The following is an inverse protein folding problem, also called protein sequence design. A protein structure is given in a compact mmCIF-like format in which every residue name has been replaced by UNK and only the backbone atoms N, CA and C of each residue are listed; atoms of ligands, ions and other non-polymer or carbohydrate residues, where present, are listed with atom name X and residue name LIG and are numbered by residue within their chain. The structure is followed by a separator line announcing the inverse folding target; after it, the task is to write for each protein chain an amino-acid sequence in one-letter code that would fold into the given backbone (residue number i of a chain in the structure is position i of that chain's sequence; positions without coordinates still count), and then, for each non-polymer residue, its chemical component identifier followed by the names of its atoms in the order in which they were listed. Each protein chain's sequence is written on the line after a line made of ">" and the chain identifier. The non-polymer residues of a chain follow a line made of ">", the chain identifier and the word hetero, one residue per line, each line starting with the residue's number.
data_IF_773414215676
#
_entry.id   IF_773414215676
#
_cell.length_a   1.000
_cell.length_b   1.000
_cell.length_c   1.000
_cell.angle_alpha   90.00
_cell.angle_beta   90.00
_cell.angle_gamma   90.00
#
_symmetry.space_group_name_H-M   'P 1'
#
loop_
_entity.id
_entity.type
_entity.pdbx_description
1 polymer ?
#
# COMPACT_ATOMS: atom_id res chain seq x y z
N UNK A 1 -6.68 28.45 -8.92
CA UNK A 1 -5.68 29.02 -8.31
C UNK A 1 -6.24 28.34 -6.56
N UNK A 2 -5.23 27.87 -6.45
CA UNK A 2 -5.28 27.71 -4.97
C UNK A 2 -4.11 28.10 -4.42
N UNK A 3 -4.77 29.10 -3.05
CA UNK A 3 -3.79 29.28 -2.63
C UNK A 3 -2.72 28.79 -1.63
N UNK A 4 -1.76 28.85 -1.77
CA UNK A 4 -0.72 27.88 -0.72
C UNK A 4 -0.82 29.19 0.73
N UNK A 5 -1.51 28.85 1.37
CA UNK A 5 -1.19 29.22 3.32
C UNK A 5 0.19 28.71 3.73
N UNK A 6 1.08 29.97 3.66
CA UNK A 6 2.03 29.73 4.59
C UNK A 6 2.40 29.73 5.68
N UNK A 7 2.64 28.82 6.58
CA UNK A 7 2.67 28.48 7.57
C UNK A 7 3.30 29.64 8.53
N UNK A 8 2.16 30.63 8.74
CA UNK A 8 3.46 31.66 9.88
C UNK A 8 4.58 30.63 11.08
N UNK A 9 5.83 31.24 10.57
CA UNK A 9 6.56 30.98 11.81
C UNK A 9 5.96 30.96 13.19
N UNK A 10 5.95 30.25 14.31
CA UNK A 10 5.68 30.45 15.90
C UNK A 10 6.99 31.71 16.35
N UNK A 11 6.38 32.77 16.39
CA UNK A 11 7.99 33.78 17.71
C UNK A 11 8.28 32.66 18.63
N UNK A 12 9.26 32.26 18.61
CA UNK A 12 10.28 31.97 19.85
C UNK A 12 10.32 32.81 21.13
N UNK A 13 9.69 32.57 21.80
CA UNK A 13 10.04 33.52 23.02
C UNK A 13 11.08 33.29 23.60
N UNK A 14 11.84 34.66 24.29
CA UNK A 14 12.78 35.15 24.67
C UNK A 14 13.31 33.71 26.19
N UNK A 15 13.51 32.79 26.14
CA UNK A 15 13.78 31.72 27.32
C UNK A 15 15.01 30.97 27.52
N UNK A 16 15.79 31.78 28.31
CA UNK A 16 16.95 30.95 28.67
C UNK A 16 17.45 30.04 27.93
N UNK A 17 18.99 29.56 27.26
CA UNK A 17 19.44 28.54 26.95
C UNK A 17 19.40 27.60 27.70
N UNK A 18 18.30 26.23 27.68
CA UNK A 18 18.55 25.63 28.74
C UNK A 18 20.06 24.40 28.43
N UNK A 19 21.08 24.77 29.22
CA UNK A 19 21.99 23.72 29.38
C UNK A 19 21.73 22.53 28.65
N UNK A 20 22.45 21.60 27.81
CA UNK A 20 22.42 20.48 26.84
C UNK A 20 22.02 19.30 28.30
N UNK A 21 22.10 19.54 29.04
CA UNK A 21 21.86 18.19 30.55
C UNK A 21 20.79 18.33 30.40
N UNK A 22 20.50 19.32 31.52
CA UNK A 22 18.28 20.32 31.27
C UNK A 22 17.48 19.36 30.20
N UNK A 23 17.94 19.98 28.46
CA UNK A 23 16.99 19.22 27.89
C UNK A 23 17.22 17.92 27.29
N UNK A 24 18.21 16.92 27.76
CA UNK A 24 18.26 15.13 28.00
C UNK A 24 17.57 15.16 29.18
N UNK A 25 17.81 15.65 30.42
CA UNK A 25 16.90 15.07 31.29
C UNK A 25 15.45 14.87 31.31
N UNK A 26 15.27 16.63 30.11
CA UNK A 26 13.80 16.51 29.91
C UNK A 26 13.19 15.01 28.62
N UNK A 27 14.12 14.99 27.80
CA UNK A 27 13.81 13.86 26.66
C UNK A 27 13.75 12.84 27.79
N UNK A 28 14.51 12.52 28.43
CA UNK A 28 14.68 10.78 28.85
C UNK A 28 12.92 10.55 29.95
N UNK A 29 12.50 11.98 30.83
CA UNK A 29 10.76 12.07 31.20
C UNK A 29 10.04 11.89 30.20
N UNK A 30 10.16 11.94 29.49
CA UNK A 30 9.43 11.98 27.94
C UNK A 30 9.38 11.01 27.70
N UNK A 31 10.31 10.10 27.30
CA UNK A 31 10.69 8.72 27.00
C UNK A 31 9.97 7.66 28.09
N UNK A 32 10.31 7.83 29.14
CA UNK A 32 9.70 6.84 30.54
C UNK A 32 8.09 7.39 29.79
N UNK A 33 7.53 8.46 29.77
CA UNK A 33 5.96 8.99 29.82
C UNK A 33 5.57 7.99 28.69
N UNK A 34 6.05 8.16 27.41
CA UNK A 34 5.47 7.22 26.30
C UNK A 34 5.87 5.97 26.17
N UNK A 35 7.29 5.61 26.85
CA UNK A 35 6.48 3.83 27.47
C UNK A 35 5.29 3.72 28.14
N UNK A 36 5.61 4.26 29.45
CA UNK A 36 3.99 4.12 30.10
C UNK A 36 2.94 3.55 29.25
N UNK A 37 2.25 5.30 28.44
CA UNK A 37 1.58 5.28 27.97
C UNK A 37 1.42 3.96 26.14
N UNK A 38 2.51 3.70 26.15
CA UNK A 38 2.92 2.49 25.19
C UNK A 38 2.00 1.08 25.70
N UNK A 39 2.49 0.96 26.90
CA UNK A 39 2.34 -0.38 27.84
C UNK A 39 1.03 -0.01 28.07
N UNK A 40 0.39 0.97 28.24
CA UNK A 40 -1.48 1.07 28.77
C UNK A 40 -2.57 0.79 27.61
N UNK A 41 -1.85 1.31 26.36
CA UNK A 41 -2.29 0.80 24.81
C UNK A 41 -2.18 -0.21 24.86
N UNK A 42 -1.35 -1.03 24.78
CA UNK A 42 -0.66 -2.65 24.55
C UNK A 42 -1.96 -2.98 25.70
N UNK A 43 -2.18 -2.75 26.97
CA UNK A 43 -3.07 -3.55 27.69
C UNK A 43 -4.35 -3.45 27.37
N UNK A 44 -5.27 -2.43 26.79
CA UNK A 44 -6.03 -1.92 26.30
C UNK A 44 -6.31 -2.91 25.21
N UNK A 45 -5.61 -3.08 24.75
CA UNK A 45 -5.95 -3.63 22.83
C UNK A 45 -5.93 -5.24 23.45
N UNK A 46 -5.05 -6.08 24.28
CA UNK A 46 -5.10 -7.48 24.80
C UNK A 46 -7.15 -7.28 25.45
N UNK A 47 -7.28 -6.20 26.25
CA UNK A 47 -8.92 -6.14 26.56
C UNK A 47 -9.63 -6.36 26.09
N UNK A 48 -9.54 -5.54 24.87
CA UNK A 48 -10.49 -5.54 23.77
C UNK A 48 -10.25 -7.37 22.56
N UNK A 49 -9.26 -8.03 22.61
CA UNK A 49 -9.11 -9.34 22.34
C UNK A 49 -10.12 -9.92 23.13
N UNK A 50 -9.58 -9.98 24.44
CA UNK A 50 -10.34 -10.93 25.32
C UNK A 50 -12.18 -10.61 25.43
N UNK A 51 -12.36 -9.79 25.45
CA UNK A 51 -13.81 -9.14 25.23
C UNK A 51 -14.20 -10.05 24.25
N UNK A 52 -13.99 -9.79 23.25
CA UNK A 52 -14.70 -10.49 21.68
C UNK A 52 -14.61 -11.81 21.84
N UNK A 53 -13.93 -12.30 22.18
CA UNK A 53 -13.71 -13.52 22.24
C UNK A 53 -14.79 -14.53 23.75
N UNK A 54 -15.30 -13.51 24.03
CA UNK A 54 -16.47 -14.45 25.48
C UNK A 54 -17.62 -14.38 24.63
N UNK A 55 -17.64 -13.13 23.47
CA UNK A 55 -18.83 -13.42 22.84
C UNK A 55 -19.10 -14.43 21.35
N UNK A 56 -18.31 -15.22 21.49
CA UNK A 56 -18.72 -16.79 20.56
C UNK A 56 -18.18 -16.01 18.91
N UNK A 57 -18.15 -15.22 18.69
CA UNK A 57 -17.77 -14.51 17.81
C UNK A 57 -16.40 -14.97 17.45
N UNK A 58 -16.26 -15.09 15.49
CA UNK A 58 -14.92 -14.78 14.90
C UNK A 58 -14.18 -13.69 14.72
N UNK A 59 -13.19 -13.43 15.98
CA UNK A 59 -13.07 -12.31 15.99
C UNK A 59 -12.25 -11.21 15.10
N UNK A 60 -12.68 -10.48 14.41
CA UNK A 60 -12.17 -9.46 13.39
C UNK A 60 -10.93 -8.81 14.31
N UNK A 61 -9.93 -9.49 14.37
CA UNK A 61 -8.67 -8.32 14.92
C UNK A 61 -8.30 -7.20 15.05
N UNK A 62 -7.80 -7.19 13.14
CA UNK A 62 -8.19 -6.49 12.18
C UNK A 62 -9.19 -5.60 12.18
N UNK A 63 -8.97 -4.47 11.73
CA UNK A 63 -10.61 -3.45 11.32
C UNK A 63 -10.26 -2.19 10.62
N UNK A 64 -9.48 -2.37 9.33
CA UNK A 64 -8.67 -1.18 8.23
C UNK A 64 -9.67 0.39 8.31
N UNK A 65 -10.81 -0.09 8.45
CA UNK A 65 -11.60 1.02 8.59
C UNK A 65 -11.13 1.71 10.24
N UNK A 66 -11.30 1.08 11.16
CA UNK A 66 -10.51 1.84 12.62
C UNK A 66 -9.21 2.67 12.24
N UNK A 67 -8.21 1.48 11.97
CA UNK A 67 -6.91 2.25 11.72
C UNK A 67 -7.00 3.10 10.62
N UNK A 68 -7.58 3.44 9.77
CA UNK A 68 -7.86 4.63 8.82
C UNK A 68 -8.68 5.62 9.73
N UNK A 69 -9.31 5.20 10.62
CA UNK A 69 -9.74 6.51 11.78
C UNK A 69 -9.01 7.05 12.88
N UNK A 70 -8.16 6.35 13.11
CA UNK A 70 -6.52 6.07 14.10
C UNK A 70 -6.37 7.20 13.59
N UNK A 71 -5.54 6.99 12.95
CA UNK A 71 -4.82 7.83 11.38
C UNK A 71 -4.96 8.93 11.13
N UNK A 72 -6.37 9.35 10.84
CA UNK A 72 -6.70 10.54 10.49
C UNK A 72 -7.00 11.12 11.85
N UNK A 73 -7.39 10.92 12.78
CA UNK A 73 -7.22 11.66 14.00
C UNK A 73 -5.90 11.79 14.49
N UNK A 74 -5.00 11.08 14.13
CA UNK A 74 -3.76 11.65 14.79
C UNK A 74 -3.11 12.54 13.90
N UNK A 75 -3.52 13.05 12.66
CA UNK A 75 -2.97 13.59 11.89
C UNK A 75 -3.50 15.00 12.29
N UNK A 76 -4.99 15.36 12.93
CA UNK A 76 -5.89 16.30 12.79
C UNK A 76 -4.81 17.11 14.49
N UNK A 77 -4.75 16.17 14.87
CA UNK A 77 -3.80 16.44 16.37
C UNK A 77 -2.68 16.73 16.07
N UNK A 78 -1.91 16.62 14.75
CA UNK A 78 -0.74 16.82 14.75
C UNK A 78 -0.66 18.31 14.80
N UNK A 79 0.36 18.92 15.53
CA UNK A 79 0.94 20.41 15.59
C UNK A 79 2.39 20.49 15.90
N UNK A 80 2.96 19.45 15.98
CA UNK A 80 4.56 18.94 16.48
C UNK A 80 5.15 19.51 15.00
N UNK A 81 6.48 19.34 15.61
CA UNK A 81 7.43 19.52 14.57
C UNK A 81 7.41 18.28 13.26
N UNK A 82 7.12 17.35 13.46
CA UNK A 82 7.11 15.83 12.72
C UNK A 82 6.23 16.38 11.70
N UNK A 83 6.68 15.96 10.29
CA UNK A 83 6.06 15.82 9.58
C UNK A 83 4.61 14.58 9.46
N UNK A 84 3.62 14.99 8.89
CA UNK A 84 2.76 14.00 8.97
C UNK A 84 2.95 12.34 8.59
N UNK A 85 3.61 12.26 7.35
CA UNK A 85 4.09 10.99 7.16
C UNK A 85 4.67 10.49 8.33
N UNK A 86 5.29 11.31 9.15
CA UNK A 86 6.42 10.26 10.26
C UNK A 86 5.31 9.84 11.04
N UNK A 87 4.23 10.90 11.40
CA UNK A 87 3.39 10.24 12.39
C UNK A 87 2.45 9.28 12.27
N UNK A 88 1.95 9.45 10.72
CA UNK A 88 1.14 8.42 10.40
C UNK A 88 2.19 6.60 10.36
N UNK A 89 3.53 6.85 10.28
CA UNK A 89 4.05 5.48 10.08
C UNK A 89 4.31 5.16 11.76
N UNK A 90 4.70 6.30 12.47
CA UNK A 90 4.63 5.85 13.86
C UNK A 90 3.58 5.31 14.77
N UNK A 91 2.38 6.04 14.54
CA UNK A 91 0.93 5.12 14.71
C UNK A 91 1.15 3.90 13.85
N UNK A 92 0.94 3.32 12.96
CA UNK A 92 0.84 2.47 12.66
C UNK A 92 1.93 1.21 13.17
N UNK A 93 2.96 1.70 13.46
CA UNK A 93 4.10 0.52 14.64
C UNK A 93 3.30 0.46 15.35
N UNK A 94 2.93 1.51 16.13
CA UNK A 94 2.00 1.10 17.49
C UNK A 94 1.18 -0.16 17.52
N UNK A 95 0.38 0.59 16.42
CA UNK A 95 -0.93 -0.44 16.54
C UNK A 95 -0.54 -1.77 16.47
N UNK A 96 0.60 -1.63 15.08
CA UNK A 96 0.80 -3.21 14.43
C UNK A 96 1.61 -3.98 15.63
N UNK A 97 2.39 -3.21 16.49
CA UNK A 97 2.49 -4.05 17.39
C UNK A 97 1.89 -4.88 18.75
N UNK A 98 0.70 -3.41 18.98
CA UNK A 98 -0.13 -4.24 20.00
C UNK A 98 -1.08 -5.20 19.25
N UNK A 99 -1.55 -5.28 18.40
CA UNK A 99 -1.87 -5.71 17.43
C UNK A 99 -1.34 -7.39 18.03
N UNK A 100 -0.05 -7.03 17.42
CA UNK A 100 0.40 -8.91 17.49
C UNK A 100 0.49 -9.48 18.69
N UNK A 101 0.62 -8.29 19.81
CA UNK A 101 0.41 -9.14 21.18
C UNK A 101 -0.72 -10.39 21.50
N UNK A 102 -1.85 -10.29 20.33
CA UNK A 102 -2.97 -11.03 20.44
C UNK A 102 -2.32 -12.30 19.46
N UNK A 103 -2.78 -11.45 18.24
CA UNK A 103 -1.80 -13.00 16.95
C UNK A 103 -1.37 -11.58 16.27
N UNK A 104 -0.11 -12.06 15.44
CA UNK A 104 0.02 -11.50 14.21
C UNK A 104 -0.66 -12.02 13.01
N UNK A 105 -0.96 -10.65 12.38
CA UNK A 105 -1.84 -10.77 11.21
C UNK A 105 -0.59 -11.84 9.87
N UNK A 106 -1.36 -12.47 9.56
CA UNK A 106 -0.72 -13.27 7.94
C UNK A 106 -1.04 -12.38 6.78
N UNK A 107 -0.15 -12.02 6.09
CA UNK A 107 -0.40 -10.96 5.15
C UNK A 107 0.54 -11.68 4.01
N UNK A 108 -0.28 -12.38 2.82
CA UNK A 108 0.34 -12.92 1.62
C UNK A 108 0.93 -11.49 0.58
N UNK A 109 1.54 -12.10 -0.04
CA UNK A 109 2.14 -10.89 -1.09
C UNK A 109 2.93 -11.91 -2.38
N UNK A 110 3.25 -11.17 -3.64
CA UNK A 110 4.14 -11.54 -3.85
C UNK A 110 5.26 -11.33 -3.90
N UNK A 111 6.29 -11.97 -3.74
CA UNK A 111 7.44 -12.57 -3.23
C UNK A 111 8.66 -12.66 -4.55
N UNK A 112 10.02 -12.34 -4.75
CA UNK A 112 10.10 -12.54 -3.10
C UNK A 112 10.47 -11.67 -2.16
N UNK A 113 11.38 -11.73 -1.06
CA UNK A 113 11.60 -10.58 0.21
C UNK A 113 12.10 -9.78 -0.38
N UNK A 114 12.17 -8.62 -0.17
CA UNK A 114 12.74 -7.59 -0.61
C UNK A 114 12.00 -6.56 -1.61
N UNK A 115 10.64 -7.14 -2.33
CA UNK A 115 10.29 -6.54 -3.48
C UNK A 115 9.32 -5.67 -3.07
N UNK A 116 8.82 -4.61 -4.01
CA UNK A 116 7.89 -3.35 -3.34
C UNK A 116 6.77 -3.83 -2.88
N UNK A 117 6.49 -4.97 -3.59
CA UNK A 117 4.82 -5.57 -2.72
C UNK A 117 5.51 -5.90 -1.49
N UNK A 118 6.58 -6.35 -1.01
CA UNK A 118 6.42 -6.42 0.19
C UNK A 118 6.75 -5.17 1.35
N UNK A 119 7.70 -4.27 0.76
CA UNK A 119 7.45 -2.85 0.95
C UNK A 119 5.54 -1.83 1.55
N UNK A 120 4.93 -2.35 0.66
CA UNK A 120 3.47 -1.99 0.13
C UNK A 120 3.05 -2.53 1.73
N UNK A 121 3.58 -4.39 1.75
CA UNK A 121 2.48 -4.66 2.84
C UNK A 121 3.30 -3.85 4.65
N UNK A 122 4.73 -3.49 4.69
CA UNK A 122 4.69 -3.09 5.66
C UNK A 122 4.42 -1.82 5.72
N UNK A 123 3.94 -0.48 4.73
CA UNK A 123 4.04 0.60 4.55
C UNK A 123 2.10 0.43 5.47
N UNK A 124 1.33 -0.64 4.64
CA UNK A 124 0.00 -1.14 5.14
C UNK A 124 0.12 -1.20 6.49
N UNK A 125 0.59 -2.46 7.32
CA UNK A 125 0.34 -3.22 8.33
C UNK A 125 1.41 -2.81 9.85
N UNK A 126 2.68 -2.34 9.51
CA UNK A 126 3.89 -2.28 10.08
C UNK A 126 4.92 -3.73 10.18
N UNK A 127 5.58 -3.79 11.06
CA UNK A 127 6.55 -4.55 10.68
C UNK A 127 6.14 -5.58 11.50
N UNK A 128 5.06 -5.88 12.38
CA UNK A 128 4.73 -6.97 13.57
C UNK A 128 3.35 -8.05 13.04
N UNK A 129 3.87 -7.83 11.60
CA UNK A 129 3.08 -8.34 10.77
C UNK A 129 3.80 -9.88 10.43
N UNK A 130 3.04 -11.47 10.30
CA UNK A 130 4.01 -12.28 9.43
C UNK A 130 3.75 -12.12 8.43
N UNK A 131 4.64 -11.84 7.05
CA UNK A 131 4.39 -11.46 5.83
C UNK A 131 4.77 -13.00 5.11
N UNK A 132 3.76 -13.13 4.19
CA UNK A 132 4.09 -14.87 3.03
C UNK A 132 4.27 -14.52 1.75
N UNK A 133 5.40 -14.27 1.37
CA UNK A 133 5.87 -14.30 0.05
C UNK A 133 5.77 -15.43 -0.98
N UNK A 134 4.68 -15.24 -1.86
CA UNK A 134 4.64 -16.43 -2.45
C UNK A 134 4.91 -16.38 -4.37
N UNK A 135 5.32 -17.40 -4.63
CA UNK A 135 5.34 -17.32 -6.08
C UNK A 135 4.67 -16.26 -6.75
N UNK A 136 3.23 -16.60 -6.97
CA UNK A 136 2.87 -15.72 -7.81
C UNK A 136 1.69 -15.01 -7.57
N UNK A 137 0.68 -13.93 -8.00
CA UNK A 137 -0.50 -13.35 -7.34
C UNK A 137 -1.81 -13.84 -7.63
N UNK A 138 -2.23 -15.20 -8.46
CA UNK A 138 -2.76 -16.29 -8.07
C UNK A 138 -2.93 -16.66 -6.93
N UNK A 139 -1.66 -17.14 -5.85
CA UNK A 139 -1.35 -17.93 -5.17
C UNK A 139 -1.27 -17.20 -3.43
N UNK A 140 -1.25 -15.65 -3.98
CA UNK A 140 -2.17 -14.96 -3.02
C UNK A 140 -3.61 -14.75 -2.89
N UNK A 141 -4.54 -14.83 -3.61
CA UNK A 141 -5.44 -14.88 -3.81
C UNK A 141 -6.05 -16.13 -2.67
N UNK A 142 -5.53 -17.48 -3.85
CA UNK A 142 -5.79 -19.26 -3.21
C UNK A 142 -5.60 -18.86 -1.62
N UNK A 143 -4.98 -18.39 -0.65
CA UNK A 143 -4.11 -18.29 0.19
C UNK A 143 -5.11 -17.60 1.43
N UNK A 144 -5.28 -16.98 0.67
CA UNK A 144 -6.44 -15.78 1.47
C UNK A 144 -7.76 -16.88 1.10
N UNK A 145 -8.40 -16.71 -0.02
CA UNK A 145 -9.95 -17.55 0.13
C UNK A 145 -9.66 -19.04 1.02
N UNK A 146 -8.07 -19.45 1.03
CA UNK A 146 -8.07 -20.55 1.60
C UNK A 146 -8.31 -20.23 3.55
N UNK A 147 -8.09 -19.33 3.84
CA UNK A 147 -8.15 -18.94 4.94
C UNK A 147 -6.58 -18.98 5.93
N UNK A 148 -5.53 -19.42 4.99
CA UNK A 148 -4.17 -19.51 5.27
C UNK A 148 -3.40 -18.04 5.82
N UNK A 149 -4.10 -17.35 5.13
CA UNK A 149 -3.30 -15.65 5.21
C UNK A 149 -4.89 -14.89 5.71
N UNK A 150 -4.35 -14.04 6.46
CA UNK A 150 -6.01 -13.27 6.72
C UNK A 150 -5.83 -12.01 5.76
N UNK A 151 -4.95 -11.39 4.77
CA UNK A 151 -4.89 -10.48 4.22
C UNK A 151 -3.89 -10.94 2.72
N UNK A 152 -3.69 -10.45 1.96
CA UNK A 152 -2.85 -10.95 0.70
C UNK A 152 -3.30 -8.74 0.25
N UNK A 153 -1.81 -8.41 0.02
CA UNK A 153 -1.34 -7.19 -1.39
C UNK A 153 -1.21 -7.54 -2.42
N UNK A 154 -1.60 -6.97 -3.61
CA UNK A 154 -1.11 -7.22 -4.75
C UNK A 154 -1.60 -6.04 -5.69
N UNK A 155 -0.23 -5.98 -6.67
CA UNK A 155 -0.36 -4.43 -7.80
C UNK A 155 -1.37 -4.59 -8.46
N UNK A 156 -1.62 -3.73 -8.66
CA UNK A 156 -3.26 -3.16 -9.52
C UNK A 156 -2.81 -1.90 -10.89
N UNK A 157 -2.19 -1.32 -10.35
CA UNK A 157 -1.36 -0.22 -11.59
C UNK A 157 0.19 0.12 -11.16
N UNK A 158 1.07 0.46 -12.10
CA UNK A 158 2.41 1.17 -11.76
C UNK A 158 1.71 2.50 -12.95
N UNK A 159 2.39 3.79 -12.54
CA UNK A 159 2.12 4.89 -13.48
C UNK A 159 2.63 4.97 -14.58
N UNK A 160 3.78 4.31 -14.57
CA UNK A 160 4.91 4.11 -16.08
C UNK A 160 4.41 2.75 -16.80
N UNK A 161 3.81 1.51 -16.16
CA UNK A 161 3.59 0.36 -17.05
C UNK A 161 2.04 0.25 -16.99
N UNK A 162 1.51 1.29 -16.73
CA UNK A 162 0.04 0.81 -16.40
C UNK A 162 -0.63 -0.32 -15.73
N UNK A 163 -1.90 -0.95 -16.41
CA UNK A 163 -2.48 -1.59 -15.27
C UNK A 163 -1.74 -3.07 -15.78
N UNK A 164 -2.03 -4.00 -13.74
CA UNK A 164 -1.35 -5.16 -13.82
C UNK A 164 -2.53 -6.52 -13.81
N UNK A 165 -2.56 -6.64 -15.74
CA UNK A 165 -3.62 -6.89 -15.51
C UNK A 165 -3.72 -9.14 -15.44
N UNK A 166 -2.50 -9.30 -14.69
CA UNK A 166 -3.10 -10.55 -13.94
C UNK A 166 -3.99 -10.44 -12.63
N UNK A 167 -3.79 -9.66 -11.90
CA UNK A 167 -4.46 -9.16 -10.78
C UNK A 167 -5.97 -9.10 -11.08
N UNK A 168 -5.84 -8.16 -12.15
CA UNK A 168 -7.33 -7.45 -12.53
C UNK A 168 -8.31 -8.83 -13.08
N UNK A 169 -7.61 -9.91 -13.65
CA UNK A 169 -8.51 -11.06 -14.25
C UNK A 169 -9.13 -11.93 -12.75
N UNK A 170 -8.38 -11.76 -11.95
CA UNK A 170 -8.21 -12.59 -10.65
C UNK A 170 -9.63 -11.76 -10.11
N UNK A 171 -9.64 -10.77 -9.86
CA UNK A 171 -11.00 -10.10 -9.66
C UNK A 171 -12.39 -10.45 -10.25
N UNK A 172 -12.24 -10.57 -11.62
CA UNK A 172 -13.14 -11.48 -11.59
C UNK A 172 -13.88 -12.34 -11.89
N UNK A 173 -13.43 -12.98 -10.78
CA UNK A 173 -13.77 -14.74 -10.71
C UNK A 173 -13.45 -14.78 -8.91
N UNK A 174 -12.70 -14.33 -8.03
CA UNK A 174 -12.39 -14.35 -6.71
C UNK A 174 -13.76 -14.22 -6.14
N UNK A 175 -13.75 -14.71 -5.32
CA UNK A 175 -15.20 -14.27 -4.25
C UNK A 175 -14.28 -13.45 -3.11
N UNK A 176 -13.33 -13.31 -3.00
CA UNK A 176 -12.57 -11.74 -1.90
C UNK A 176 -12.95 -10.21 -2.33
N UNK A 177 -13.06 -9.64 -1.34
CA UNK A 177 -13.11 -8.35 -1.53
C UNK A 177 -11.53 -7.06 -0.86
N UNK A 178 -11.79 -6.01 -1.77
CA UNK A 178 -10.72 -4.91 -1.10
C UNK A 178 -11.41 -4.28 -0.51
N UNK A 179 -10.34 -4.77 0.85
CA UNK A 179 -10.03 -4.10 2.17
C UNK A 179 -9.50 -2.87 2.44
N UNK A 180 -8.51 -2.12 1.20
CA UNK A 180 -7.95 -1.27 1.03
C UNK A 180 -6.91 -0.89 0.07
N UNK A 181 -6.50 0.14 0.42
CA UNK A 181 -5.40 0.62 -0.97
C UNK A 181 -4.07 1.23 -0.47
N UNK A 182 -2.62 1.02 -1.23
CA UNK A 182 -1.60 1.32 -0.51
C UNK A 182 -1.20 1.92 -1.98
N UNK A 183 -0.66 3.25 -1.41
CA UNK A 183 0.01 3.56 -2.73
C UNK A 183 1.67 3.40 -2.37
N UNK A 184 2.35 3.27 -3.09
CA UNK A 184 4.11 2.94 -2.83
C UNK A 184 4.84 4.03 -3.82
N UNK A 185 5.32 5.11 -3.64
CA UNK A 185 6.52 5.56 -4.22
C UNK A 185 7.41 4.94 -4.76
N UNK A 186 8.20 4.57 -5.99
CA UNK A 186 8.88 3.63 -6.59
C UNK A 186 10.20 4.67 -6.35
N UNK A 187 11.32 4.15 -5.67
CA UNK A 187 12.50 4.37 -5.56
C UNK A 187 13.31 3.51 -5.82
N UNK A 188 14.30 3.87 -6.96
CA UNK A 188 15.01 2.83 -7.07
C UNK A 188 16.68 3.40 -6.55
N UNK A 189 17.23 2.12 -5.43
CA UNK A 189 18.51 2.29 -5.20
C UNK A 189 19.88 1.39 -5.64
N UNK A 190 20.81 2.28 -5.58
CA UNK A 190 21.84 0.96 -5.79
C UNK A 190 22.21 0.52 -4.44
N UNK A 191 22.64 -0.73 -4.55
CA UNK A 191 22.99 -1.20 -3.60
C UNK A 191 24.15 -2.81 -3.44
N UNK A 192 25.19 -3.15 -2.53
CA UNK A 192 25.59 -3.74 -2.38
C UNK A 192 26.48 -4.16 -1.53
N UNK A 193 27.65 -4.86 -1.38
CA UNK A 193 28.08 -5.53 -0.26
C UNK A 193 29.76 -4.75 -0.67
N UNK A 194 29.88 -3.63 -0.24
CA UNK A 194 30.91 -2.46 -0.72
C UNK A 194 30.34 -1.31 -0.36
N UNK A 195 31.40 -0.21 -0.25
CA UNK A 195 31.70 1.12 0.23
C UNK A 195 31.87 2.01 -0.59
N UNK A 196 32.10 1.61 -1.66
CA UNK A 196 32.69 2.76 -2.79
C UNK A 196 31.86 2.38 -4.44
N UNK A 197 31.51 3.40 -5.48
CA UNK A 197 31.22 3.09 -7.03
C UNK A 197 32.02 2.41 -7.41
N UNK A 198 32.94 2.88 -7.05
CA UNK A 198 34.48 2.35 -8.29
C UNK A 198 34.91 0.58 -7.57
N UNK A 199 34.17 0.25 -6.93
CA UNK A 199 34.20 -1.14 -6.52
C UNK A 199 33.30 -1.68 -7.62
N UNK A 200 31.91 -1.61 -8.16
CA UNK A 200 31.12 -1.99 -8.77
C UNK A 200 31.57 -2.34 -10.50
N UNK A 201 31.34 -3.48 -10.50
CA UNK A 201 32.02 -4.35 -11.92
C UNK A 201 31.02 -4.89 -12.70
N UNK A 202 29.77 -5.22 -11.74
CA UNK A 202 27.99 -5.43 -12.38
C UNK A 202 26.93 -4.85 -11.69
N UNK A 203 25.58 -4.56 -12.35
CA UNK A 203 24.82 -4.30 -11.33
C UNK A 203 23.84 -5.51 -12.14
N UNK A 204 22.81 -5.76 -11.48
CA UNK A 204 21.94 -6.69 -11.46
C UNK A 204 20.77 -6.28 -10.42
N UNK A 205 19.81 -6.00 -11.99
CA UNK A 205 17.90 -5.89 -11.81
C UNK A 205 17.29 -6.34 -12.55
N UNK A 206 15.87 -6.15 -12.13
CA UNK A 206 14.98 -6.51 -13.35
C UNK A 206 15.04 -5.13 -14.63
N UNK A 207 14.66 -5.49 -15.69
CA UNK A 207 15.06 -5.13 -17.28
C UNK A 207 14.50 -3.94 -16.98
N UNK A 208 13.59 -3.91 -16.37
CA UNK A 208 12.78 -2.55 -16.30
C UNK A 208 13.16 -1.43 -15.70
N UNK A 209 14.09 -1.91 -14.26
CA UNK A 209 14.87 -1.11 -12.85
C UNK A 209 16.06 -0.55 -13.93
N UNK A 210 16.90 -1.33 -14.28
CA UNK A 210 17.54 -1.10 -15.15
C UNK A 210 17.20 -0.20 -16.21
N UNK A 211 16.14 0.21 -17.43
CA UNK A 211 16.12 1.20 -17.96
C UNK A 211 15.33 2.42 -17.31
N UNK A 212 15.00 2.16 -15.81
CA UNK A 212 14.52 3.37 -15.65
C UNK A 212 15.68 4.50 -15.04
N UNK A 213 16.90 3.73 -14.87
CA UNK A 213 18.53 4.36 -13.91
C UNK A 213 19.04 4.08 -15.15
N UNK A 214 18.70 4.05 -16.35
CA UNK A 214 19.58 4.02 -17.67
C UNK A 214 20.68 5.59 -17.81
N UNK A 215 20.07 6.43 -17.30
CA UNK A 215 20.93 8.15 -17.38
C UNK A 215 21.84 7.86 -16.54
N UNK A 216 21.08 7.46 -15.12
CA UNK A 216 22.42 7.23 -13.68
C UNK A 216 23.32 6.36 -13.72
N UNK A 217 22.98 5.31 -14.77
CA UNK A 217 24.44 4.64 -15.02
C UNK A 217 25.08 5.01 -15.57
N UNK A 218 24.70 5.47 -16.74
CA UNK A 218 24.92 5.34 -17.84
C UNK A 218 26.45 6.81 -17.34
N UNK A 219 26.06 7.55 -16.56
CA UNK A 219 26.68 9.03 -16.20
C UNK A 219 28.23 8.38 -14.98
N UNK A 220 27.70 7.17 -14.08
CA UNK A 220 28.35 7.02 -12.72
C UNK A 220 28.70 5.76 -12.66
N UNK A 221 28.45 4.85 -13.86
CA UNK A 221 28.84 3.70 -14.04
C UNK A 221 29.00 3.34 -15.36
N UNK A 222 29.28 3.93 -16.20
CA UNK A 222 29.44 3.88 -17.75
C UNK A 222 30.05 2.17 -18.08
N UNK A 223 31.01 1.20 -17.35
CA UNK A 223 31.77 0.44 -17.48
C UNK A 223 31.45 -0.59 -16.85
N UNK A 224 30.19 -0.77 -15.75
CA UNK A 224 29.63 -1.87 -15.45
C UNK A 224 28.47 -2.50 -16.04
N UNK A 225 28.77 -4.09 -16.32
CA UNK A 225 27.99 -4.48 -16.50
C UNK A 225 26.92 -4.72 -16.30
N UNK A 226 25.86 -4.92 -17.33
CA UNK A 226 24.15 -4.19 -16.68
C UNK A 226 23.82 -5.91 -16.94
N UNK A 227 23.20 -6.57 -15.97
CA UNK A 227 22.71 -8.18 -15.83
C UNK A 227 21.18 -7.88 -15.67
N UNK A 228 20.30 -8.09 -16.63
CA UNK A 228 18.55 -8.26 -16.48
C UNK A 228 18.57 -9.93 -15.66
N UNK A 229 17.94 -9.40 -14.39
CA UNK A 229 17.54 -11.27 -13.76
C UNK A 229 16.05 -10.86 -13.34
N UNK A 230 15.04 -11.74 -12.79
CA UNK A 230 13.69 -12.02 -12.95
C UNK A 230 13.29 -11.22 -11.80
N UNK A 231 13.93 -10.56 -10.73
CA UNK A 231 13.43 -9.45 -10.16
C UNK A 231 14.47 -8.23 -9.70
N UNK A 232 13.64 -7.09 -9.27
CA UNK A 232 15.22 -7.02 -8.62
C UNK A 232 15.55 -6.99 -6.90
N UNK A 233 14.86 -7.94 -5.98
CA UNK A 233 15.27 -8.39 -5.13
C UNK A 233 16.11 -10.13 -5.80
N UNK A 234 16.07 -10.55 -7.04
CA UNK A 234 16.90 -11.36 -7.36
C UNK A 234 18.35 -10.80 -7.96
N UNK A 235 18.37 -9.64 -8.03
CA UNK A 235 19.13 -8.57 -7.93
C UNK A 235 19.72 -8.15 -6.86
N UNK A 236 19.17 -8.10 -5.79
CA UNK A 236 19.92 -7.97 -4.38
C UNK A 236 20.51 -9.32 -4.02
N UNK A 237 19.76 -10.24 -4.23
CA UNK A 237 20.71 -11.81 -3.76
C UNK A 237 21.90 -12.05 -4.46
N UNK A 238 21.89 -11.48 -5.93
CA UNK A 238 23.06 -11.61 -6.10
C UNK A 238 24.31 -10.81 -5.68
N UNK A 239 23.84 -9.31 -5.39
CA UNK A 239 24.95 -8.83 -4.77
C UNK A 239 25.27 -9.15 -3.50
N UNK A 240 24.19 -9.92 -2.53
CA UNK A 240 24.97 -10.43 -1.91
C UNK A 240 26.15 -11.42 -1.46
N UNK A 241 25.49 -12.45 -2.84
CA UNK A 241 26.43 -13.29 -2.79
C UNK A 241 27.51 -13.58 -3.82
N UNK A 242 27.60 -12.54 -4.64
CA UNK A 242 29.08 -12.23 -5.41
C UNK A 242 29.43 -10.57 -5.41
N UNK A 243 30.76 -10.66 -5.20
CA UNK A 243 31.94 -9.37 -5.32
C UNK A 243 31.62 -8.86 -6.33
N UNK A 244 32.03 -8.07 -6.18
CA UNK A 244 31.94 -6.82 -7.36
C UNK A 244 30.74 -6.13 -8.03
N UNK A 245 29.44 -7.09 -7.13
CA UNK A 245 28.00 -7.35 -7.71
C UNK A 245 27.10 -5.65 -7.10
N UNK A 246 26.66 -5.23 -7.86
CA UNK A 246 25.31 -4.01 -7.08
C UNK A 246 23.98 -4.87 -7.41
N UNK A 247 23.62 -4.01 -6.70
CA UNK A 247 21.79 -4.21 -7.42
C UNK A 247 21.42 -3.22 -7.34
N UNK A 248 20.24 -3.26 -7.82
CA UNK A 248 19.26 -2.12 -8.01
C UNK A 248 17.89 -2.36 -7.71
N UNK A 249 17.30 -1.62 -6.59
CA UNK A 249 16.58 -2.49 -5.90
C UNK A 249 15.16 -1.52 -4.94
N UNK A 250 14.80 -1.74 -4.11
CA UNK A 250 13.68 -0.31 -2.97
C UNK A 250 14.93 -1.02 -2.00
N UNK A 251 14.40 0.18 -1.16
CA UNK A 251 15.64 0.21 -0.03
C UNK A 251 15.06 -0.86 1.39
N UNK A 252 13.68 -1.52 1.39
CA UNK A 252 13.59 -2.69 1.94
C UNK A 252 14.36 -3.63 1.30
N UNK A 253 14.99 -3.76 0.34
CA UNK A 253 15.95 -5.23 0.13
C UNK A 253 17.27 -4.84 0.57
N UNK A 254 17.83 -3.75 1.17
CA UNK A 254 18.72 -3.49 1.59
C UNK A 254 18.92 -4.23 2.40
N UNK A 255 17.73 -4.06 3.69
CA UNK A 255 17.30 -4.41 5.06
C UNK A 255 17.36 -5.74 4.79
N UNK A 256 17.00 -6.84 3.89
CA UNK A 256 16.53 -7.81 3.78
C UNK A 256 17.93 -8.95 3.64
N UNK A 257 18.42 -7.99 3.10
CA UNK A 257 19.98 -9.01 1.94
C UNK A 257 21.11 -8.61 3.00
N UNK A 258 20.93 -6.89 3.82
CA UNK A 258 22.02 -6.93 4.34
C UNK A 258 22.63 -6.09 3.80
N UNK A 259 22.40 -5.47 2.49
CA UNK A 259 23.42 -4.60 1.62
C UNK A 259 23.60 -3.24 2.10
N UNK A 260 25.00 -2.71 1.74
CA UNK A 260 25.16 -1.01 1.92
C UNK A 260 24.65 -0.63 0.45
N UNK A 261 23.55 1.06 1.60
CA UNK A 261 23.28 1.61 0.09
C UNK A 261 24.50 2.51 -0.40
N UNK A 262 24.07 1.99 -1.88
CA UNK A 262 25.44 3.28 -2.27
C UNK A 262 25.31 4.66 -3.00
N UNK A 263 23.82 4.56 -3.25
CA UNK A 263 23.32 5.88 -3.67
C UNK A 263 21.82 5.42 -4.06
N UNK A 264 20.68 6.80 -3.62
CA UNK A 264 19.33 6.69 -3.64
C UNK A 264 18.64 7.51 -4.10
N UNK A 265 17.80 6.79 -4.81
CA UNK A 265 16.92 7.69 -5.62
C UNK A 265 17.78 8.04 -7.36
N UNK A 266 17.68 6.81 -7.44
CA UNK A 266 18.89 6.78 -8.95
C UNK A 266 17.83 6.30 -10.12
N UNK A 267 16.33 6.82 -10.45
CA UNK A 267 15.69 6.77 -11.36
C UNK A 267 15.95 7.95 -12.07
N UNK A 268 15.52 8.05 -13.11
CA UNK A 268 15.53 8.76 -14.39
C UNK A 268 14.56 9.42 -14.19
N UNK A 269 13.60 9.17 -14.27
CA UNK A 269 11.83 10.00 -13.65
C UNK A 269 11.46 9.41 -11.97
N UNK A 270 11.25 11.02 -11.51
CA UNK A 270 10.59 10.68 -9.94
C UNK A 270 9.32 10.72 -9.30
N UNK A 271 8.43 10.55 -10.74
CA UNK A 271 7.29 10.56 -11.09
C UNK A 271 6.27 9.29 -10.52
N UNK A 272 7.53 7.94 -10.50
CA UNK A 272 7.12 6.36 -10.74
C UNK A 272 6.05 6.20 -8.95
N UNK A 273 5.22 5.72 -9.11
CA UNK A 273 4.29 5.38 -8.19
C UNK A 273 3.54 3.82 -8.53
N UNK A 274 3.43 3.09 -7.70
CA UNK A 274 2.56 1.74 -7.84
C UNK A 274 1.62 1.87 -6.86
N UNK A 275 0.59 1.16 -7.91
CA UNK A 275 -1.02 0.97 -6.39
C UNK A 275 -1.08 -0.44 -6.37
N UNK A 276 -1.22 -0.72 -4.72
CA UNK A 276 -1.57 -2.08 -4.61
C UNK A 276 -2.97 -2.17 -3.84
N UNK A 277 -3.57 -3.34 -3.59
CA UNK A 277 -5.11 -3.55 -3.09
C UNK A 277 -4.75 -4.32 -1.87
N UNK A 278 -5.54 -4.16 -0.74
CA UNK A 278 -5.61 -5.33 0.02
C UNK A 278 -6.03 -5.67 -0.32
N UNK A 279 -6.57 -7.90 -0.17
CA UNK A 279 -7.55 -8.32 -0.47
C UNK A 279 -7.76 -8.88 0.68
N UNK A 280 -9.07 -9.27 1.16
CA UNK A 280 -9.91 -10.19 2.43
C UNK A 280 -11.16 -10.59 2.06
N UNK A 281 -11.58 -11.75 3.29
CA UNK A 281 -12.91 -12.50 3.13
C UNK A 281 -13.70 -11.48 3.05
N UNK A 282 -13.47 -10.52 3.86
CA UNK A 282 -14.78 -9.60 4.56
C UNK A 282 -15.02 -8.46 4.38
N UNK A 283 -16.37 -7.81 4.01
CA UNK A 283 -16.50 -6.67 3.75
C UNK A 283 -16.65 -5.58 4.57
N UNK A 284 -16.23 -4.26 4.49
CA UNK A 284 -15.98 -3.50 5.65
C UNK A 284 -16.74 -2.47 6.26
N UNK A 285 -17.30 -1.69 7.19
CA UNK A 285 -18.06 -0.88 7.45
C UNK A 285 -17.50 0.98 6.99
N UNK A 286 -18.29 1.88 7.07
CA UNK A 286 -17.79 3.12 6.65
C UNK A 286 -16.42 3.48 7.28
N UNK A 287 -15.87 3.91 6.96
CA UNK A 287 -14.83 4.57 7.52
C UNK A 287 -15.13 6.20 7.41
N UNK A 288 -15.85 7.04 6.86
CA UNK A 288 -16.39 8.03 6.57
C UNK A 288 -15.38 9.12 5.05
N UNK A 289 -14.51 8.10 4.95
CA UNK A 289 -13.44 8.72 3.38
C UNK A 289 -13.39 7.43 2.62
N UNK A 290 -13.78 6.46 1.83
CA UNK A 290 -14.11 5.81 1.39
C UNK A 290 -13.92 5.70 -0.06
N UNK A 291 -13.34 4.47 -0.39
CA UNK A 291 -13.86 4.50 -2.15
C UNK A 291 -14.69 2.99 -2.15
N UNK A 292 -15.43 2.80 -3.65
CA UNK A 292 -15.68 0.99 -3.49
C UNK A 292 -15.46 0.95 -5.04
N UNK A 293 -14.88 -0.03 -5.41
CA UNK A 293 -14.42 -0.78 -6.63
C UNK A 293 -15.51 -1.96 -7.14
N UNK A 294 -15.89 -1.19 -8.32
CA UNK A 294 -17.23 -1.89 -9.03
C UNK A 294 -16.80 -2.86 -9.99
N UNK A 295 -17.24 -4.10 -10.30
CA UNK A 295 -17.05 -4.46 -11.38
C UNK A 295 -18.30 -4.44 -12.37
N UNK A 296 -18.72 -4.31 -13.39
CA UNK A 296 -19.66 -4.00 -13.90
C UNK A 296 -19.57 -4.42 -15.41
N UNK A 297 -20.83 -5.35 -16.23
CA UNK A 297 -20.53 -5.19 -17.95
C UNK A 297 -22.45 -4.84 -18.13
N UNK A 298 -22.11 -4.36 -19.23
CA UNK A 298 -23.35 -3.79 -20.17
C UNK A 298 -23.84 -5.48 -20.87
N UNK A 299 -23.28 -6.30 -20.74
CA UNK A 299 -23.66 -7.60 -21.71
C UNK A 299 -23.06 -7.34 -23.33
N UNK A 300 -23.00 -8.60 -23.82
CA UNK A 300 -23.14 -7.87 -25.69
C UNK A 300 -24.15 -7.64 -26.03
N UNK A 301 -24.10 -6.30 -25.61
CA UNK A 301 -25.44 -4.82 -25.97
C UNK A 301 -24.34 -4.38 -27.34
N UNK A 302 -24.56 -4.51 -29.26
CA UNK A 302 -24.83 -3.99 -29.81
C UNK A 302 -25.62 -2.73 -30.03
N UNK A 303 -26.41 -2.15 -28.76
CA UNK A 303 -26.73 -0.50 -28.58
C UNK A 303 -25.96 0.16 -28.71
N UNK A 304 -25.78 1.44 -29.27
CA UNK A 304 -24.68 2.60 -29.07
C UNK A 304 -25.10 2.93 -27.52
N UNK A 305 -23.99 3.63 -27.04
CA UNK A 305 -24.10 4.19 -25.54
C UNK A 305 -24.23 3.25 -24.34
N UNK A 306 -23.97 1.91 -24.23
CA UNK A 306 -24.01 0.81 -23.45
C UNK A 306 -23.26 1.24 -22.33
N UNK A 307 -22.15 2.06 -22.38
CA UNK A 307 -21.58 2.63 -21.24
C UNK A 307 -21.83 3.33 -20.63
N UNK A 308 -22.25 4.73 -21.62
CA UNK A 308 -22.82 6.07 -20.97
C UNK A 308 -24.06 5.28 -19.94
N UNK A 309 -24.69 4.44 -20.86
CA UNK A 309 -25.83 4.12 -19.72
C UNK A 309 -25.83 3.45 -18.15
N UNK A 310 -24.46 3.12 -18.28
CA UNK A 310 -24.06 2.73 -16.81
C UNK A 310 -23.39 3.84 -16.66
N UNK A 311 -22.29 4.69 -16.67
CA UNK A 311 -22.35 5.64 -15.79
C UNK A 311 -23.46 7.12 -15.35
N UNK A 312 -24.53 6.99 -15.86
CA UNK A 312 -25.87 7.58 -16.19
C UNK A 312 -25.55 8.02 -14.53
N UNK A 313 -26.02 6.77 -13.46
CA UNK A 313 -26.74 6.55 -12.72
C UNK A 313 -25.55 7.74 -11.45
N UNK A 314 -24.32 7.22 -11.62
CA UNK A 314 -23.26 7.43 -10.95
C UNK A 314 -23.10 8.91 -11.12
N UNK A 315 -23.24 9.49 -12.35
CA UNK A 315 -23.21 11.28 -12.60
C UNK A 315 -24.19 11.83 -11.83
N UNK A 316 -25.63 10.98 -12.41
CA UNK A 316 -27.18 11.25 -11.51
C UNK A 316 -26.94 11.74 -10.13
N UNK A 317 -26.37 10.94 -9.27
CA UNK A 317 -26.26 10.75 -8.03
C UNK A 317 -24.90 11.93 -7.72
N UNK A 318 -24.17 12.14 -8.73
CA UNK A 318 -22.88 13.31 -7.68
C UNK A 318 -21.94 12.73 -7.75
N UNK A 319 -21.50 11.50 -7.84
CA UNK A 319 -20.71 10.32 -7.37
C UNK A 319 -19.35 10.64 -8.55
N UNK A 320 -18.36 10.80 -8.01
CA UNK A 320 -17.21 11.34 -8.55
C UNK A 320 -16.53 9.48 -8.92
N UNK A 321 -16.28 9.54 -10.09
CA UNK A 321 -15.52 8.47 -10.74
C UNK A 321 -13.88 8.24 -10.68
N UNK A 322 -13.13 7.92 -9.85
CA UNK A 322 -11.67 8.39 -9.74
C UNK A 322 -10.58 7.29 -10.72
N UNK A 323 -11.30 6.05 -11.23
CA UNK A 323 -10.62 5.03 -11.69
C UNK A 323 -11.52 4.52 -13.10
N UNK A 324 -11.48 4.44 -14.11
CA UNK A 324 -11.61 3.39 -15.28
C UNK A 324 -11.69 2.52 -15.86
N UNK A 325 -11.71 1.24 -15.85
CA UNK A 325 -10.35 0.42 -16.57
C UNK A 325 -11.59 -0.36 -17.38
N UNK A 326 -11.48 -0.87 -18.77
CA UNK A 326 -11.99 -2.52 -19.27
C UNK A 326 -11.24 -3.41 -19.78
N UNK A 327 -11.66 -4.43 -19.23
CA UNK A 327 -11.01 -6.04 -19.56
C UNK A 327 -11.87 -6.34 -20.49
N UNK A 328 -11.58 -7.39 -21.36
CA UNK A 328 -11.93 -8.57 -21.93
C UNK A 328 -12.85 -9.26 -20.92
N UNK A 329 -13.79 -9.91 -21.22
CA UNK A 329 -15.04 -10.58 -20.28
C UNK A 329 -14.39 -11.82 -19.84
N UNK A 330 -13.60 -12.39 -20.40
CA UNK A 330 -13.16 -13.87 -21.35
C UNK A 330 -14.40 -14.81 -21.57
N UNK A 331 -15.69 -14.44 -21.13
CA UNK A 331 -16.62 -15.52 -21.71
C UNK A 331 -17.50 -15.79 -22.91
N UNK A 332 -17.12 -14.68 -23.54
CA UNK A 332 -17.78 -14.33 -25.03
C UNK A 332 -16.86 -13.37 -25.71
N UNK A 333 -16.03 -13.63 -27.09
CA UNK A 333 -15.70 -12.78 -27.83
C UNK A 333 -16.26 -11.09 -28.15
N UNK A 334 -15.16 -9.84 -27.62
CA UNK A 334 -15.90 -8.69 -27.77
C UNK A 334 -16.80 -8.47 -26.56
N UNK A 335 -17.37 -9.22 -25.25
CA UNK A 335 -17.97 -8.64 -24.54
C UNK A 335 -17.10 -8.00 -23.04
N UNK A 336 -17.13 -7.40 -22.75
CA UNK A 336 -16.22 -6.22 -21.93
C UNK A 336 -16.91 -6.91 -20.15
N UNK A 337 -16.36 -6.18 -19.77
CA UNK A 337 -15.92 -5.75 -17.56
C UNK A 337 -15.48 -4.52 -17.74
N UNK A 338 -16.33 -3.95 -16.67
CA UNK A 338 -15.43 -2.33 -16.34
C UNK A 338 -15.54 -2.78 -15.26
N UNK A 339 -13.97 -2.21 -14.55
CA UNK A 339 -14.03 -1.65 -12.88
C UNK A 339 -14.35 -0.37 -12.38
N UNK A 340 -14.77 0.28 -12.13
CA UNK A 340 -14.67 1.64 -11.59
C UNK A 340 -14.68 1.59 -10.44
N UNK A 341 -13.77 2.53 -9.88
CA UNK A 341 -13.04 3.07 -8.56
C UNK A 341 -14.26 4.54 -8.43
N UNK A 342 -15.27 4.23 -7.44
CA UNK A 342 -15.93 5.35 -6.81
C UNK A 342 -15.31 6.28 -6.00
N UNK A 343 -15.67 7.26 -5.88
CA UNK A 343 -16.05 8.29 -4.07
C UNK A 343 -17.05 7.80 -3.34
N UNK A 344 -17.16 7.49 -2.15
CA UNK A 344 -17.71 6.96 -0.50
C UNK A 344 -18.29 5.68 -0.59
N UNK A 345 -18.62 5.01 0.38
CA UNK A 345 -19.14 4.00 0.59
C UNK A 345 -20.46 3.31 0.49
N UNK A 346 -20.51 1.92 -0.23
CA UNK A 346 -21.56 1.65 -0.58
C UNK A 346 -22.47 1.38 0.20
N UNK A 347 -22.65 1.63 1.20
CA UNK A 347 -23.61 1.82 2.55
C UNK A 347 -23.77 2.94 2.87
N UNK A 348 -23.23 4.19 1.81
CA UNK A 348 -23.89 5.58 1.90
C UNK A 348 -25.28 5.52 1.08
N UNK A 349 -26.06 6.30 1.89
CA UNK A 349 -27.45 6.36 1.33
C UNK A 349 -27.72 6.95 -0.35
N UNK A 350 -27.01 7.90 -0.71
CA UNK A 350 -26.24 8.66 -1.79
C UNK A 350 -25.64 7.33 -2.80
N UNK A 351 -24.64 6.82 -2.53
CA UNK A 351 -23.87 5.49 -3.30
C UNK A 351 -24.77 4.56 -3.62
N UNK A 352 -25.79 4.31 -2.27
CA UNK A 352 -26.48 2.66 -2.38
C UNK A 352 -27.56 3.12 -3.36
N UNK A 353 -28.45 4.04 -3.31
CA UNK A 353 -28.95 4.63 -4.56
C UNK A 353 -28.94 4.47 -6.03
N UNK A 354 -27.35 5.40 -6.31
CA UNK A 354 -26.73 5.00 -7.32
C UNK A 354 -26.83 3.28 -7.40
N UNK A 355 -25.80 2.58 -7.24
CA UNK A 355 -25.40 1.46 -7.04
C UNK A 355 -26.73 0.18 -7.32
N UNK A 356 -27.81 0.55 -6.89
CA UNK A 356 -29.13 0.05 -6.58
C UNK A 356 -29.82 0.46 -8.77
N UNK A 357 -29.48 1.91 -8.78
CA UNK A 357 -30.03 2.24 -10.19
C UNK A 357 -28.94 1.41 -11.55
N UNK A 358 -27.67 1.45 -10.82
CA UNK A 358 -26.46 0.93 -11.91
C UNK A 358 -26.70 -0.49 -12.67
N UNK A 359 -27.26 -1.55 -10.95
CA UNK A 359 -27.50 -2.37 -10.94
C UNK A 359 -28.33 -3.32 -11.79
N UNK A 360 -29.70 -2.56 -11.85
CA UNK A 360 -30.93 -2.53 -12.75
C UNK A 360 -30.35 -2.37 -14.53
N UNK A 361 -29.34 -1.87 -14.89
CA UNK A 361 -28.84 -1.74 -15.95
C UNK A 361 -27.65 -2.33 -16.83
N UNK A 362 -26.77 -3.26 -15.48
CA UNK A 362 -26.00 -3.49 -15.84
C UNK A 362 -26.49 -5.34 -16.03
N UNK A 363 -25.62 -6.18 -16.96
CA UNK A 363 -25.56 -7.55 -16.99
C UNK A 363 -24.85 -8.11 -15.97
N UNK A 364 -23.67 -7.33 -15.67
CA UNK A 364 -22.92 -7.99 -14.44
C UNK A 364 -22.81 -6.95 -14.08
N UNK A 365 -23.25 -7.55 -12.19
CA UNK A 365 -22.52 -6.02 -11.07
C UNK A 365 -22.16 -6.49 -9.66
N UNK A 366 -20.99 -6.42 -9.59
CA UNK A 366 -20.07 -7.00 -8.57
C UNK A 366 -19.77 -5.10 -7.60
N UNK A 367 -20.19 -5.55 -6.04
CA UNK A 367 -19.39 -4.71 -5.52
C UNK A 367 -17.91 -5.14 -5.08
N UNK A 368 -16.52 -5.33 -5.41
CA UNK A 368 -15.69 -5.95 -4.88
C UNK A 368 -14.83 -5.63 -4.24
N UNK A 369 -15.22 -4.20 -3.44
CA UNK A 369 -15.11 -3.81 -1.86
C UNK A 369 -15.18 -2.49 -1.39
N UNK A 370 -15.54 -1.69 -0.40
CA UNK A 370 -15.37 -0.57 -0.22
C UNK A 370 -14.56 -0.36 1.18
N UNK A 371 -13.84 0.30 0.84
CA UNK A 371 -12.82 0.71 1.46
C UNK A 371 -11.90 2.12 2.04
N UNK A 372 -11.51 1.87 3.15
CA UNK A 372 -10.88 3.49 3.13
C UNK A 372 -9.64 3.92 2.17
N UNK A 373 -9.83 5.23 1.94
CA UNK A 373 -8.84 5.90 1.21
C UNK A 373 -7.47 5.89 1.76
N UNK A 374 -6.46 5.80 1.47
CA UNK A 374 -5.60 5.71 1.61
C UNK A 374 -4.79 6.84 2.55
N UNK A 375 -4.24 6.66 3.47
CA UNK A 375 -3.74 7.66 4.40
C UNK A 375 -2.57 8.00 4.51
N UNK A 376 -1.70 8.68 3.44
CA UNK A 376 -0.19 8.86 3.35
C UNK A 376 0.14 7.81 2.92
#
# INVERSE_FOLDING_TARGET
>A
VAARRRKAAVPAAPGRELQLGAIRERIDTVDAQLQELLSERARLAQQVGISKHRDGHVVDFYRPEREAQVLRAALERNRGPLRDEEVVRLFREIMSACLAQQEPLKVAYLGPEGTYTQAAVLKQFGHSVRALALPTSDEVFQEVEAGNADFGVVAVENSSEGTVTNTQDRFITSPLHICGEVELRIHHCLMGRMDALERVVRVCSHGQALAQCRGWLDEHLPEAERVAVASNAEGARRARDEAGTAAIAGDTAAEVYGLTMLAREIEDRQDNSTRFLVIGRKLLKPSGHDKTTLLVSAGHTKSPGALHRLLEPLARHRINITRIESRPSRRRKWDYVFFFDIEGHAEDPHVRRALANLKRRASLFRVLGSYPKAVL
#
